data_IF_433657140982
#
_entry.id   IF_433657140982
#
_cell.length_a   1.000
_cell.length_b   1.000
_cell.length_c   1.000
_cell.angle_alpha   90.00
_cell.angle_beta   90.00
_cell.angle_gamma   90.00
#
_symmetry.space_group_name_H-M   'P 1'
#
loop_
_entity.id
_entity.type
_entity.pdbx_description
1 polymer ?
#
# COMPACT_ATOMS: atom_id res chain seq x y z
N UNK A 1 12.14 -9.30 3.61
CA UNK A 1 11.64 -10.13 2.23
C UNK A 1 9.53 -10.52 2.45
N UNK A 2 9.03 -10.81 3.98
CA UNK A 2 7.89 -10.42 4.17
C UNK A 2 7.06 -9.89 4.01
N UNK A 3 7.23 -8.41 3.75
CA UNK A 3 6.47 -7.71 2.93
C UNK A 3 6.06 -8.08 1.67
N UNK A 4 7.69 -8.08 0.78
CA UNK A 4 7.29 -8.15 -0.82
C UNK A 4 6.37 -9.77 -0.90
N UNK A 5 6.48 -10.41 -0.14
CA UNK A 5 5.49 -11.60 -0.34
C UNK A 5 4.26 -11.62 -0.21
N UNK A 6 3.97 -10.77 0.73
CA UNK A 6 2.04 -10.29 1.10
C UNK A 6 2.07 -9.32 -0.10
N UNK A 7 2.86 -8.38 -0.66
CA UNK A 7 1.87 -7.63 -1.56
C UNK A 7 2.16 -8.37 -2.87
N UNK A 8 3.08 -9.57 -3.38
CA UNK A 8 3.14 -10.24 -4.38
C UNK A 8 2.20 -11.40 -4.42
N UNK A 9 1.64 -11.89 -3.26
CA UNK A 9 0.22 -12.93 -3.17
C UNK A 9 -1.30 -12.04 -3.35
N UNK A 10 -1.06 -10.96 -2.86
CA UNK A 10 -2.03 -10.06 -2.68
C UNK A 10 -2.48 -9.96 -4.37
N UNK A 11 -1.50 -8.91 -5.41
CA UNK A 11 -1.31 -9.03 -6.42
C UNK A 11 -2.50 -10.53 -7.40
N UNK A 12 -1.45 -11.46 -6.91
CA UNK A 12 -1.71 -12.71 -7.64
C UNK A 12 -3.36 -12.92 -7.70
N UNK A 13 -4.01 -12.75 -6.55
CA UNK A 13 -5.03 -12.94 -5.94
C UNK A 13 -6.39 -12.23 -6.22
N UNK A 14 -5.95 -11.18 -6.32
CA UNK A 14 -6.53 -9.97 -7.49
C UNK A 14 -6.53 -10.25 -8.78
N UNK A 15 -5.20 -10.24 -9.32
CA UNK A 15 -5.62 -10.52 -10.62
C UNK A 15 -6.62 -11.93 -11.57
N UNK A 16 -6.96 -13.03 -10.74
CA UNK A 16 -7.62 -13.83 -10.85
C UNK A 16 -8.72 -13.20 -10.52
N UNK A 17 -9.13 -12.47 -9.83
CA UNK A 17 -10.83 -11.89 -9.81
C UNK A 17 -11.59 -11.40 -11.08
N UNK A 18 -12.56 -11.19 -10.95
CA UNK A 18 -13.40 -11.04 -11.90
C UNK A 18 -13.80 -9.42 -11.78
N UNK A 19 -13.56 -8.77 -10.42
CA UNK A 19 -14.28 -7.79 -10.36
C UNK A 19 -13.12 -6.77 -9.91
N UNK A 20 -12.24 -7.13 -9.94
CA UNK A 20 -10.31 -6.87 -9.77
C UNK A 20 -10.35 -6.13 -11.34
N UNK A 21 -10.40 -7.17 -12.04
CA UNK A 21 -9.78 -7.26 -13.70
C UNK A 21 -10.66 -6.70 -14.27
N UNK A 22 -12.49 -6.24 -13.87
CA UNK A 22 -13.06 -4.84 -14.52
C UNK A 22 -13.24 -3.61 -13.86
N UNK A 23 -12.14 -3.06 -12.85
CA UNK A 23 -12.08 -2.45 -12.33
C UNK A 23 -13.16 -1.68 -11.06
N UNK A 24 -14.24 -2.84 -11.36
CA UNK A 24 -15.44 -2.51 -9.94
C UNK A 24 -15.01 -3.10 -8.72
N UNK A 25 -13.89 -3.54 -8.16
CA UNK A 25 -13.97 -4.09 -6.93
C UNK A 25 -14.07 -3.30 -5.60
N UNK A 26 -13.49 -1.75 -6.22
CA UNK A 26 -13.51 -0.85 -4.54
C UNK A 26 -14.67 -0.08 -4.83
N UNK A 27 -15.49 -0.38 -5.94
CA UNK A 27 -16.92 0.60 -5.98
C UNK A 27 -17.80 -0.58 -5.03
N UNK A 28 -17.82 -1.95 -5.34
CA UNK A 28 -18.42 -3.09 -4.42
C UNK A 28 -18.01 -3.06 -3.22
N UNK A 29 -16.78 -2.65 -2.75
CA UNK A 29 -16.47 -2.38 -1.31
C UNK A 29 -16.79 -1.30 -0.56
N UNK A 30 -17.04 -0.48 -1.41
CA UNK A 30 -17.43 0.70 -0.78
C UNK A 30 -18.99 0.66 -0.65
N UNK A 31 -19.87 -0.12 -1.54
CA UNK A 31 -21.24 -0.16 -1.12
C UNK A 31 -21.55 -1.29 -0.19
N UNK A 32 -20.70 -2.21 0.26
CA UNK A 32 -20.41 -3.08 0.56
C UNK A 32 -20.69 -2.54 2.56
N UNK A 33 -20.65 -3.64 3.16
CA UNK A 33 -20.79 -3.31 4.86
C UNK A 33 -19.30 -3.14 5.54
N UNK A 34 -18.05 -3.34 4.42
CA UNK A 34 -16.73 -3.32 5.03
C UNK A 34 -16.56 -1.32 4.54
N UNK A 35 -17.39 -1.13 4.04
CA UNK A 35 -17.22 0.62 3.25
C UNK A 35 -17.88 1.59 5.13
N UNK A 36 -16.91 2.34 4.94
CA UNK A 36 -17.36 2.94 6.11
C UNK A 36 -18.40 4.37 5.88
N UNK A 37 -18.73 4.49 4.86
CA UNK A 37 -19.56 5.48 4.44
C UNK A 37 -21.13 5.12 3.93
N UNK A 38 -21.79 4.84 4.52
CA UNK A 38 -23.37 4.14 3.79
C UNK A 38 -24.02 5.20 2.54
N UNK A 39 -24.62 5.19 1.78
CA UNK A 39 -25.09 5.27 0.41
C UNK A 39 -24.81 4.94 -1.13
N UNK A 40 -25.54 5.64 -1.80
CA UNK A 40 -25.13 5.65 -3.18
C UNK A 40 -24.01 6.20 -3.83
N UNK A 41 -23.21 6.98 -3.34
CA UNK A 41 -22.78 8.11 -3.75
C UNK A 41 -21.19 7.47 -4.44
N UNK A 42 -21.09 6.09 -4.25
CA UNK A 42 -19.82 5.06 -5.08
C UNK A 42 -20.08 5.00 -6.24
N UNK A 43 -21.79 5.12 -6.84
CA UNK A 43 -22.63 4.64 -7.76
C UNK A 43 -22.06 5.85 -8.95
N UNK A 44 -22.28 7.28 -8.59
CA UNK A 44 -22.21 8.52 -8.91
C UNK A 44 -21.11 8.62 -9.56
N UNK A 45 -19.72 7.85 -8.58
CA UNK A 45 -18.78 8.46 -9.18
C UNK A 45 -17.45 7.18 -9.87
N UNK A 46 -18.49 6.21 -9.69
CA UNK A 46 -17.96 4.45 -11.15
C UNK A 46 -16.69 4.99 -11.29
N UNK A 47 -16.76 5.53 -12.47
CA UNK A 47 -15.97 6.00 -13.54
C UNK A 47 -14.50 6.93 -12.74
N UNK A 48 -14.68 7.20 -11.55
CA UNK A 48 -12.94 8.17 -10.82
C UNK A 48 -12.89 6.48 -10.21
N UNK A 49 -13.79 5.97 -9.77
CA UNK A 49 -13.82 4.93 -8.45
C UNK A 49 -12.89 3.25 -9.73
N UNK A 50 -12.79 3.55 -10.83
CA UNK A 50 -12.62 2.01 -11.73
C UNK A 50 -11.28 2.36 -11.97
N UNK A 51 -10.60 3.66 -12.10
CA UNK A 51 -9.00 4.52 -12.24
C UNK A 51 -8.12 4.11 -10.71
N UNK A 52 -9.21 4.54 -9.40
CA UNK A 52 -8.50 4.02 -8.18
C UNK A 52 -8.12 2.65 -8.53
N UNK A 53 -9.33 1.81 -8.62
CA UNK A 53 -8.77 0.36 -8.68
C UNK A 53 -7.92 -0.36 -9.53
N UNK A 54 -7.69 0.60 -10.53
CA UNK A 54 -6.33 0.12 -11.49
C UNK A 54 -4.70 0.59 -10.40
N UNK A 55 -5.19 1.82 -10.15
CA UNK A 55 -4.39 2.25 -9.91
C UNK A 55 -3.69 1.62 -7.90
N UNK A 56 -4.55 1.78 -7.46
CA UNK A 56 -4.60 0.77 -6.39
C UNK A 56 -3.74 -0.92 -6.94
N UNK A 57 -3.98 -1.31 -7.71
CA UNK A 57 -2.89 -2.52 -8.56
C UNK A 57 -1.84 -2.14 -8.80
N UNK A 58 -1.95 -1.07 -9.38
CA UNK A 58 -0.46 -0.27 -10.26
C UNK A 58 0.44 -0.23 -8.51
N UNK A 59 0.07 0.43 -7.46
CA UNK A 59 0.28 0.89 -6.18
C UNK A 59 1.13 -0.40 -5.85
N UNK A 60 0.24 -1.62 -5.20
CA UNK A 60 0.46 -2.47 -4.96
C UNK A 60 1.68 -3.65 -5.47
N UNK A 61 1.91 -3.25 -6.85
CA UNK A 61 3.05 -3.83 -7.80
C UNK A 61 4.31 -3.16 -7.78
N UNK A 62 3.64 -1.55 -7.36
CA UNK A 62 5.08 -0.29 -7.61
C UNK A 62 5.86 -0.40 -5.77
N UNK A 63 4.75 -0.44 -4.76
CA UNK A 63 5.48 -0.24 -3.44
C UNK A 63 6.75 -1.50 -3.29
N UNK A 64 6.61 -2.66 -3.76
CA UNK A 64 7.60 -3.72 -3.48
C UNK A 64 8.96 -3.39 -4.09
N UNK A 65 8.61 -3.18 -5.64
CA UNK A 65 9.89 -2.66 -6.52
C UNK A 65 10.34 -1.20 -5.86
N UNK A 66 9.89 -0.01 -5.23
CA UNK A 66 10.36 0.93 -4.99
C UNK A 66 10.92 0.69 -3.70
N UNK A 67 10.54 0.21 -2.75
CA UNK A 67 11.13 -0.31 -0.98
C UNK A 67 12.59 -0.98 -1.58
N UNK A 68 12.69 -2.21 -2.45
CA UNK A 68 13.72 -2.73 -3.11
C UNK A 68 14.87 -2.27 -3.47
N UNK A 69 14.56 -1.18 -4.15
CA UNK A 69 15.23 -0.09 -4.64
C UNK A 69 16.12 1.04 -3.63
N UNK A 70 17.43 1.49 -3.28
CA UNK A 70 17.64 1.86 -1.88
C UNK A 70 17.44 3.38 -1.99
N UNK A 71 17.54 3.68 -3.27
CA UNK A 71 17.32 5.36 -3.84
C UNK A 71 15.72 5.78 -3.67
N UNK A 72 15.14 4.80 -3.78
CA UNK A 72 13.34 4.98 -4.10
C UNK A 72 12.41 4.77 -2.74
N UNK A 73 13.52 4.28 -1.95
CA UNK A 73 12.64 3.82 -0.62
C UNK A 73 11.99 4.86 0.23
N UNK A 74 12.61 6.04 0.34
CA UNK A 74 12.01 6.76 0.78
C UNK A 74 10.67 7.57 0.06
N UNK A 75 10.64 7.14 -1.09
CA UNK A 75 9.36 7.78 -1.47
C UNK A 75 8.14 6.52 -1.58
N UNK A 76 8.61 5.49 -1.42
CA UNK A 76 8.23 3.68 -1.47
C UNK A 76 7.36 3.81 -0.27
N UNK A 77 7.61 4.09 0.77
CA UNK A 77 7.71 4.50 2.14
C UNK A 77 6.22 5.54 2.80
N UNK A 78 6.51 6.50 2.05
CA UNK A 78 5.71 8.08 1.50
C UNK A 78 4.14 7.11 1.04
N UNK A 79 4.49 6.74 -0.15
CA UNK A 79 3.39 6.20 -1.04
C UNK A 79 2.72 4.88 -0.24
N UNK A 80 3.33 3.96 0.54
CA UNK A 80 2.96 2.99 1.24
C UNK A 80 1.87 3.29 2.47
N UNK A 81 2.26 4.15 3.09
CA UNK A 81 1.46 4.81 4.85
C UNK A 81 0.57 5.64 3.70
N UNK A 82 0.79 6.38 3.04
CA UNK A 82 -0.85 6.72 2.14
C UNK A 82 -1.49 6.01 1.61
N UNK A 83 -1.06 5.01 1.19
CA UNK A 83 -1.59 4.24 0.74
C UNK A 83 -2.94 3.30 1.62
N UNK A 84 -1.94 2.81 2.86
CA UNK A 84 -2.59 1.92 4.06
C UNK A 84 -3.68 3.08 4.39
N UNK A 85 -3.28 4.41 5.14
CA UNK A 85 -3.86 5.42 5.82
C UNK A 85 -4.98 5.79 4.86
N UNK A 86 -5.14 5.76 3.31
CA UNK A 86 -6.45 5.64 2.80
C UNK A 86 -7.77 4.70 3.21
N UNK A 87 -6.69 3.29 3.13
CA UNK A 87 -7.59 2.35 3.28
C UNK A 87 -8.53 2.06 4.54
N UNK A 88 -7.13 2.60 5.26
CA UNK A 88 -8.01 2.99 6.92
C UNK A 88 -9.07 3.70 6.93
N UNK A 89 -8.97 4.70 6.71
CA UNK A 89 -9.93 5.69 5.88
C UNK A 89 -11.60 5.03 6.02
N UNK A 90 -11.31 4.59 4.70
CA UNK A 90 -12.50 3.90 4.00
C UNK A 90 -12.86 2.86 4.63
N UNK A 91 -12.49 2.04 5.21
CA UNK A 91 -12.56 0.33 5.15
C UNK A 91 -13.10 0.61 7.05
N UNK A 92 -13.94 -0.09 7.60
CA UNK A 92 -14.56 -0.54 9.09
C UNK A 92 -13.69 -1.31 9.82
N UNK A 93 -12.74 -2.55 9.37
CA UNK A 93 -12.38 -3.02 10.01
C UNK A 93 -10.84 -3.46 9.50
N UNK A 94 -10.27 -2.71 8.61
CA UNK A 94 -9.08 -2.59 8.05
C UNK A 94 -7.67 -1.41 8.64
N UNK A 95 -8.45 -1.28 9.83
CA UNK A 95 -7.29 -0.18 10.40
C UNK A 95 -6.63 -1.05 11.16
N UNK A 96 -6.39 -1.99 11.56
CA UNK A 96 -5.23 -2.88 12.78
C UNK A 96 -4.18 -3.73 11.29
N UNK A 97 -4.79 -3.79 9.92
CA UNK A 97 -4.09 -4.28 8.69
C UNK A 97 -3.17 -3.65 8.86
N UNK A 98 -3.81 -2.76 8.33
CA UNK A 98 -3.12 -0.68 7.77
C UNK A 98 -2.27 -0.32 9.22
N UNK A 99 -2.47 -0.43 10.03
CA UNK A 99 -1.67 -0.24 11.21
C UNK A 99 -0.35 -1.00 11.33
N UNK A 100 -0.31 -2.20 11.59
CA UNK A 100 0.79 -3.24 10.93
C UNK A 100 1.70 -3.22 9.63
N UNK A 101 0.67 -3.20 8.51
CA UNK A 101 1.55 -2.89 7.63
C UNK A 101 2.41 -1.86 7.20
N UNK A 102 2.50 -0.24 8.22
CA UNK A 102 2.75 1.28 8.42
C UNK A 102 3.98 0.61 9.82
N UNK A 103 3.51 -0.53 10.63
CA UNK A 103 4.98 -0.41 11.14
C UNK A 103 5.78 -1.30 10.80
N UNK A 104 5.38 -2.44 9.94
CA UNK A 104 6.63 -3.34 8.92
C UNK A 104 7.63 -2.34 8.49
N UNK A 105 6.63 -1.38 7.52
CA UNK A 105 7.35 -0.03 6.69
C UNK A 105 8.81 0.78 7.54
N UNK A 106 7.95 0.81 8.82
CA UNK A 106 8.71 1.58 9.71
C UNK A 106 10.26 0.95 9.94
N UNK A 107 9.95 -0.68 10.39
CA UNK A 107 11.15 -1.43 10.37
C UNK A 107 11.82 -1.43 9.22
N UNK A 108 11.59 -1.45 7.85
CA UNK A 108 12.52 -1.62 7.17
C UNK A 108 13.62 0.27 7.25
N UNK A 109 12.63 1.10 7.87
CA UNK A 109 13.78 2.31 8.08
C UNK A 109 14.91 2.50 8.95
N UNK A 110 14.63 2.04 10.43
CA UNK A 110 15.43 1.61 11.23
C UNK A 110 16.57 0.97 11.48
N UNK A 111 16.81 0.01 10.69
CA UNK A 111 18.88 -1.00 10.13
C UNK A 111 19.33 -0.35 9.57
N UNK A 112 18.45 0.53 8.69
CA UNK A 112 19.17 1.24 7.25
C UNK A 112 19.87 2.70 7.95
N UNK A 113 19.17 3.47 8.47
CA UNK A 113 19.98 4.79 9.20
C UNK A 113 21.13 4.70 10.07
N UNK A 114 20.62 3.44 10.89
CA UNK A 114 21.56 2.85 11.89
C UNK A 114 22.71 2.48 10.88
N UNK A 115 22.78 1.76 9.90
CA UNK A 115 23.76 1.28 8.99
C UNK A 115 24.87 2.16 8.59
N UNK A 116 23.93 3.07 7.46
CA UNK A 116 24.88 4.42 6.87
C UNK A 116 25.01 5.30 7.78
N UNK A 117 24.68 5.42 9.39
CA UNK A 117 25.07 6.56 10.06
C UNK A 117 26.27 6.31 10.79
N UNK A 118 26.71 4.77 10.99
CA UNK A 118 27.82 4.00 11.40
C UNK A 118 29.02 4.01 10.14
N UNK A 119 28.58 4.41 8.81
CA UNK A 119 29.40 3.96 7.74
C UNK A 119 29.90 5.46 7.80
N UNK A 120 29.35 6.35 7.69
CA UNK A 120 29.72 7.84 7.67
C UNK A 120 30.44 8.41 8.42
N UNK A 121 30.34 8.23 9.99
CA UNK A 121 31.34 8.34 10.85
C UNK A 121 32.79 7.53 10.73
N UNK A 122 32.53 6.44 10.10
CA UNK A 122 34.23 5.64 10.25
C UNK A 122 34.75 6.18 8.64
N UNK A 123 33.99 6.80 7.43
CA UNK A 123 34.88 7.56 6.57
C UNK A 123 35.70 8.76 7.13
N UNK A 124 34.83 9.46 7.69
CA UNK A 124 35.60 10.86 8.16
C UNK A 124 36.50 10.77 9.67
N UNK A 125 37.18 9.15 10.11
CA UNK A 125 37.98 9.01 11.01
C UNK A 125 39.15 8.88 10.21
N UNK A 126 39.11 8.30 9.10
CA UNK A 126 40.50 8.24 8.66
C UNK A 126 40.81 9.24 7.18
#
# INVERSE_FOLDING_TARGET
>A
MQVFVIYWQTVLQKMGDYYWANGESITYFLLSHHGRFSGQWPVNFHGLLDKINYLTLLTELAIPILLWISKTRKIGLVIGISFHVCIAALGINLFLFSLTMIICYLAFLKPWEIGMGKYKNISQSN
#
